data_IF_209189300231
#
_entry.id   IF_209189300231
#
_cell.length_a   1.000
_cell.length_b   1.000
_cell.length_c   1.000
_cell.angle_alpha   90.00
_cell.angle_beta   90.00
_cell.angle_gamma   90.00
#
_symmetry.space_group_name_H-M   'P 1'
#
loop_
_entity.id
_entity.type
_entity.pdbx_description
1 polymer ?
#
# COMPACT_ATOMS: atom_id res chain seq x y z
N UNK A 1 -12.49 -3.54 17.21
CA UNK A 1 -11.07 -2.64 17.26
C UNK A 1 -11.09 -1.77 15.68
N UNK A 2 -10.88 -0.52 15.22
CA UNK A 2 -11.39 -0.04 14.63
C UNK A 2 -10.01 0.19 14.27
N UNK A 3 -8.90 0.48 14.35
CA UNK A 3 -7.32 0.58 14.14
C UNK A 3 -7.32 -0.58 12.71
N UNK A 4 -7.63 -1.79 12.64
CA UNK A 4 -7.37 -2.82 12.17
C UNK A 4 -8.13 -2.50 10.62
N UNK A 5 -9.06 -1.70 10.35
CA UNK A 5 -9.99 -1.94 9.46
C UNK A 5 -9.17 -0.28 8.32
N UNK A 6 -8.54 0.66 9.14
CA UNK A 6 -7.78 1.43 8.17
C UNK A 6 -6.88 1.01 7.92
N UNK A 7 -5.60 0.07 8.72
CA UNK A 7 -4.53 -0.40 7.90
C UNK A 7 -5.07 -1.31 6.62
N UNK A 8 -6.13 -2.10 6.92
CA UNK A 8 -6.17 -2.73 5.55
C UNK A 8 -7.14 -2.29 4.76
N UNK A 9 -7.56 -0.95 4.83
CA UNK A 9 -7.82 0.18 3.29
C UNK A 9 -6.78 0.62 3.42
N UNK A 10 -5.67 1.01 3.78
CA UNK A 10 -4.71 1.76 3.09
C UNK A 10 -3.98 0.94 2.60
N UNK A 11 -4.06 -0.07 2.72
CA UNK A 11 -2.83 -1.80 1.77
C UNK A 11 -3.39 -1.88 0.64
N UNK A 12 -5.12 -2.16 0.40
CA UNK A 12 -5.40 -1.89 -0.49
C UNK A 12 -5.41 -1.47 -1.17
N UNK A 13 -5.46 0.36 -1.09
CA UNK A 13 -5.19 1.35 -1.88
C UNK A 13 -3.80 1.18 -2.13
N UNK A 14 -2.72 0.88 -1.50
CA UNK A 14 -1.27 0.90 -2.35
C UNK A 14 -1.48 -0.06 -3.53
N UNK A 15 -2.02 -1.32 -2.89
CA UNK A 15 -2.13 -2.43 -3.78
C UNK A 15 -2.67 -1.82 -5.54
N UNK A 16 -3.50 -1.34 -5.43
CA UNK A 16 -4.76 -1.11 -6.03
C UNK A 16 -3.99 0.04 -6.97
N UNK A 17 -3.30 1.09 -6.29
CA UNK A 17 -2.42 2.60 -7.00
C UNK A 17 -1.31 1.83 -7.76
N UNK A 18 -0.31 0.61 -7.21
CA UNK A 18 0.40 0.28 -7.42
C UNK A 18 0.20 -0.71 -8.68
N UNK A 19 -0.85 -2.03 -9.15
CA UNK A 19 -1.29 -2.99 -9.63
C UNK A 19 -2.15 -2.05 -10.61
N UNK A 20 -3.04 -1.42 -10.52
CA UNK A 20 -4.28 -0.73 -11.13
C UNK A 20 -3.70 0.21 -11.93
N UNK A 21 -3.06 1.14 -11.62
CA UNK A 21 -2.30 2.21 -12.22
C UNK A 21 -0.85 2.57 -12.36
N UNK A 22 -0.21 1.90 -11.79
CA UNK A 22 1.41 1.67 -12.25
C UNK A 22 2.15 3.23 -11.54
N UNK A 23 1.35 3.16 -10.27
CA UNK A 23 2.26 4.44 -9.87
C UNK A 23 3.25 4.33 -9.39
N UNK A 24 4.63 5.23 -9.04
CA UNK A 24 5.27 5.08 -8.79
C UNK A 24 5.16 5.45 -6.99
N UNK A 25 5.81 4.70 -5.94
CA UNK A 25 6.45 4.30 -4.57
C UNK A 25 5.54 5.85 -3.82
N UNK A 26 6.69 6.77 -4.42
CA UNK A 26 6.45 8.42 -3.81
C UNK A 26 4.96 9.04 -3.89
N UNK A 27 4.40 8.95 -5.24
CA UNK A 27 2.90 9.23 -5.87
C UNK A 27 2.24 8.60 -5.02
N UNK A 28 2.03 6.91 -4.62
CA UNK A 28 1.42 6.10 -3.82
C UNK A 28 1.31 6.58 -2.20
N UNK A 29 2.93 7.13 -1.52
CA UNK A 29 2.68 7.99 -0.45
C UNK A 29 2.13 8.61 -0.05
N UNK A 30 2.30 9.80 -1.13
CA UNK A 30 1.27 11.04 -0.80
C UNK A 30 -0.27 10.79 -1.13
N UNK A 31 -0.52 10.00 -1.97
CA UNK A 31 -1.82 9.78 -1.96
C UNK A 31 -2.53 9.20 -0.71
N UNK A 32 -1.72 8.38 -0.24
CA UNK A 32 -1.97 7.28 1.04
C UNK A 32 -2.16 8.03 2.25
N UNK A 33 -1.33 9.35 2.28
CA UNK A 33 -1.09 10.31 3.63
C UNK A 33 -0.11 9.21 4.19
N UNK A 34 1.34 8.66 3.78
CA UNK A 34 2.01 7.65 4.61
C UNK A 34 3.27 7.59 3.93
N UNK A 35 4.64 7.36 4.57
CA UNK A 35 5.80 7.59 4.35
C UNK A 35 6.17 6.30 3.00
N UNK A 36 7.04 6.64 2.15
CA UNK A 36 7.37 6.10 1.32
C UNK A 36 7.70 4.56 1.24
N UNK A 37 9.08 4.46 2.73
CA UNK A 37 8.89 3.59 3.31
C UNK A 37 8.38 1.85 3.70
N UNK A 38 6.90 2.65 4.33
CA UNK A 38 5.60 2.26 4.62
C UNK A 38 5.63 0.88 2.97
N UNK A 39 4.64 2.14 2.25
CA UNK A 39 4.49 2.01 0.95
C UNK A 39 5.34 0.42 0.29
N UNK A 40 6.77 0.88 0.29
CA UNK A 40 8.03 -0.35 -0.04
C UNK A 40 7.55 -1.26 1.07
N UNK A 41 7.43 -1.16 1.86
CA UNK A 41 7.64 -2.66 3.11
C UNK A 41 6.10 -3.17 2.41
N UNK A 42 5.06 -2.60 2.58
CA UNK A 42 3.37 -3.35 2.51
C UNK A 42 3.65 -4.03 1.07
N UNK A 43 4.54 -3.27 0.23
CA UNK A 43 4.32 -4.13 -1.22
C UNK A 43 5.50 -5.35 -1.32
N UNK A 44 6.18 -4.96 -0.21
CA UNK A 44 7.10 -6.37 0.25
C UNK A 44 6.45 -7.37 0.76
N UNK A 45 5.52 -7.15 2.44
CA UNK A 45 4.82 -7.90 2.57
C UNK A 45 3.78 -8.81 1.40
N UNK A 46 3.40 -8.14 0.56
CA UNK A 46 2.34 -8.16 -0.24
C UNK A 46 2.78 -9.69 -1.22
N UNK A 47 4.05 -9.04 -1.85
CA UNK A 47 4.33 -10.23 -2.35
C UNK A 47 5.04 -11.39 -2.17
N UNK A 48 5.75 -11.28 -0.75
CA UNK A 48 5.94 -12.76 0.17
C UNK A 48 4.39 -13.20 0.44
N UNK A 49 3.24 -12.84 0.65
CA UNK A 49 2.15 -13.17 0.68
C UNK A 49 1.36 -13.84 -0.77
N UNK A 50 2.31 -13.41 -1.74
CA UNK A 50 1.96 -13.67 -2.70
C UNK A 50 0.21 -12.97 -3.28
N UNK A 51 0.29 -11.94 -2.77
CA UNK A 51 -0.74 -10.98 -3.40
C UNK A 51 -0.13 -9.75 -4.14
N UNK A 52 -0.48 -10.49 -5.91
CA UNK A 52 0.07 -9.62 -7.14
C UNK A 52 -0.99 -9.26 -8.11
#
# INVERSE_FOLDING_TARGET
MPAERVEMRRVREILRYRFEQGLGHKSIAVRVGTAPSTVRETLRRAAVAGLS
#
